data_IF_817966756993
#
_entry.id   IF_817966756993
#
_cell.length_a   1.000
_cell.length_b   1.000
_cell.length_c   1.000
_cell.angle_alpha   90.00
_cell.angle_beta   90.00
_cell.angle_gamma   90.00
#
_symmetry.space_group_name_H-M   'P 1'
#
loop_
_entity.id
_entity.type
_entity.pdbx_description
1 polymer ?
#
# COMPACT_ATOMS: atom_id res chain seq x y z
N UNK A 1 -9.13 -30.71 -82.53
CA UNK A 1 -10.25 -31.51 -82.51
C UNK A 1 -10.15 -32.34 -81.29
N UNK A 2 -10.77 -32.13 -80.06
CA UNK A 2 -11.21 -32.55 -78.75
C UNK A 2 -11.04 -33.84 -78.29
N UNK A 3 -10.81 -33.76 -76.80
CA UNK A 3 -11.06 -35.06 -76.24
C UNK A 3 -11.25 -34.40 -74.53
N UNK A 4 -12.23 -34.33 -74.06
CA UNK A 4 -12.55 -34.33 -72.56
C UNK A 4 -11.94 -35.69 -71.52
N UNK A 5 -11.62 -35.44 -70.40
CA UNK A 5 -12.54 -36.16 -69.44
C UNK A 5 -11.36 -35.88 -68.58
N UNK A 6 -11.69 -35.26 -66.96
CA UNK A 6 -10.98 -35.70 -65.80
C UNK A 6 -12.07 -36.81 -65.45
N UNK A 7 -11.58 -37.30 -64.12
CA UNK A 7 -12.08 -37.59 -63.01
C UNK A 7 -10.82 -38.01 -62.11
N UNK A 8 -11.18 -37.26 -60.78
CA UNK A 8 -12.76 -37.75 -60.17
C UNK A 8 -11.95 -38.52 -58.83
N UNK A 9 -11.10 -38.48 -57.87
CA UNK A 9 -10.74 -39.33 -56.96
C UNK A 9 -9.80 -38.60 -55.50
N UNK A 10 -10.13 -38.84 -54.16
CA UNK A 10 -9.70 -38.38 -53.21
C UNK A 10 -8.92 -37.40 -52.76
N UNK A 11 -8.76 -36.36 -52.34
CA UNK A 11 -8.20 -35.17 -51.70
C UNK A 11 -7.88 -36.35 -50.44
N UNK A 12 -6.82 -36.67 -50.08
CA UNK A 12 -6.45 -37.05 -49.06
C UNK A 12 -6.15 -36.23 -47.77
N UNK A 13 -7.55 -36.02 -47.22
CA UNK A 13 -7.12 -34.88 -45.92
C UNK A 13 -6.12 -35.72 -45.09
N UNK A 14 -5.09 -35.27 -45.39
CA UNK A 14 -3.79 -35.40 -44.41
C UNK A 14 -4.27 -34.32 -43.19
N UNK A 15 -5.62 -34.82 -42.14
CA UNK A 15 -5.16 -34.57 -41.46
C UNK A 15 -5.05 -35.54 -39.73
N UNK A 16 -3.99 -35.72 -39.91
CA UNK A 16 -3.56 -36.05 -38.65
C UNK A 16 -3.44 -35.00 -37.98
N UNK A 17 -4.63 -34.93 -37.16
CA UNK A 17 -4.40 -33.88 -36.31
C UNK A 17 -3.68 -34.98 -35.02
N UNK A 18 -2.32 -35.13 -34.48
CA UNK A 18 -1.74 -35.89 -33.81
C UNK A 18 -2.56 -35.34 -32.08
N UNK A 19 -3.47 -35.60 -31.63
CA UNK A 19 -4.32 -36.01 -30.60
C UNK A 19 -3.36 -36.53 -29.78
N UNK A 20 -2.20 -35.82 -29.19
CA UNK A 20 -1.21 -36.47 -28.26
C UNK A 20 -2.50 -36.14 -26.46
N UNK A 21 -2.48 -37.22 -26.33
CA UNK A 21 -3.36 -36.33 -25.05
C UNK A 21 -2.26 -36.02 -24.23
N UNK A 22 -2.01 -34.80 -24.37
CA UNK A 22 -1.03 -33.75 -23.37
C UNK A 22 -1.99 -34.05 -22.42
N UNK A 23 -1.16 -34.90 -21.10
CA UNK A 23 -1.83 -34.58 -19.66
C UNK A 23 -1.01 -33.61 -18.97
N UNK A 24 -1.42 -32.32 -19.78
CA UNK A 24 -1.18 -31.01 -18.58
C UNK A 24 -2.29 -30.96 -17.99
N UNK A 25 -2.05 -31.71 -16.71
CA UNK A 25 -2.34 -31.13 -15.47
C UNK A 25 -2.05 -30.05 -15.50
N UNK A 26 -2.56 -28.56 -15.18
CA UNK A 26 -1.95 -27.78 -14.87
C UNK A 26 -1.83 -27.77 -13.45
N UNK A 27 -0.47 -28.26 -13.23
CA UNK A 27 0.14 -28.39 -11.43
C UNK A 27 -0.10 -26.93 -11.88
N UNK A 28 -0.86 -25.72 -11.12
CA UNK A 28 -0.49 -24.12 -10.94
C UNK A 28 0.41 -24.23 -9.93
N UNK A 29 1.18 -23.44 -10.37
CA UNK A 29 2.22 -23.03 -8.92
C UNK A 29 1.82 -22.20 -8.15
N UNK A 30 2.42 -22.70 -7.26
CA UNK A 30 1.63 -21.81 -5.93
C UNK A 30 2.38 -19.66 -6.19
N UNK A 31 1.44 -19.25 -6.06
CA UNK A 31 1.49 -17.70 -6.09
C UNK A 31 1.33 -16.91 -4.84
N UNK A 32 2.35 -15.64 -5.00
CA UNK A 32 1.87 -15.03 -4.24
C UNK A 32 2.33 -13.35 -4.63
N UNK A 33 1.55 -12.26 -3.99
CA UNK A 33 1.83 -10.63 -3.95
C UNK A 33 1.47 -10.44 -2.87
N UNK A 34 2.26 -9.18 -2.57
CA UNK A 34 2.36 -8.12 -1.66
C UNK A 34 2.43 -6.90 -1.80
N UNK A 35 0.80 -6.34 -1.24
CA UNK A 35 0.74 -4.61 -1.81
C UNK A 35 1.05 -3.56 -0.32
N UNK A 36 2.35 -2.91 -0.60
CA UNK A 36 2.42 -2.23 0.42
C UNK A 36 2.81 -0.50 -0.30
N UNK A 37 2.63 0.16 0.21
CA UNK A 37 2.59 1.75 0.12
C UNK A 37 4.41 1.85 0.05
N UNK A 38 4.67 2.23 -0.99
CA UNK A 38 5.90 2.67 -1.05
C UNK A 38 6.34 4.08 0.03
N UNK A 39 5.70 4.56 0.11
CA UNK A 39 5.63 5.74 1.33
C UNK A 39 4.94 5.66 2.28
N UNK A 40 4.65 6.03 3.57
CA UNK A 40 4.25 5.44 4.42
C UNK A 40 4.23 6.69 5.62
N UNK A 41 2.98 6.81 5.47
CA UNK A 41 2.98 8.19 7.08
C UNK A 41 2.95 7.25 8.31
N UNK A 42 3.51 8.06 9.48
CA UNK A 42 3.32 7.87 10.93
C UNK A 42 1.91 8.11 11.50
N UNK A 43 1.28 7.22 12.69
CA UNK A 43 0.18 8.09 13.46
C UNK A 43 -1.23 8.26 12.33
N UNK A 44 -0.84 7.38 11.24
CA UNK A 44 -1.83 7.15 10.03
C UNK A 44 -2.04 5.60 9.91
N UNK A 45 -3.60 5.35 10.24
CA UNK A 45 -3.34 3.58 9.54
C UNK A 45 -3.39 3.72 7.67
N UNK A 46 -1.89 2.83 7.58
CA UNK A 46 -2.00 1.94 6.36
C UNK A 46 -2.46 0.92 6.35
N UNK A 47 -2.26 0.58 4.88
CA UNK A 47 -2.29 -0.60 4.61
C UNK A 47 -1.56 -1.66 4.25
N UNK A 48 -1.82 -2.75 4.39
CA UNK A 48 -0.52 -3.94 3.59
C UNK A 48 -2.06 -4.93 2.90
N UNK A 49 -1.91 -5.13 1.83
CA UNK A 49 -2.76 -6.28 1.22
C UNK A 49 -2.18 -7.15 0.43
N UNK A 50 -2.27 -8.60 0.91
CA UNK A 50 -1.47 -10.09 0.71
C UNK A 50 -2.79 -10.36 -0.27
N UNK A 51 -2.24 -11.24 -1.91
CA UNK A 51 -2.81 -12.21 -2.11
C UNK A 51 -2.17 -13.13 -2.05
N UNK A 52 -2.66 -14.79 -2.18
CA UNK A 52 -1.83 -16.03 -1.64
C UNK A 52 -2.76 -16.89 -3.00
N UNK A 53 -2.57 -17.33 -4.12
CA UNK A 53 -2.78 -18.31 -4.95
C UNK A 53 -2.54 -19.49 -4.94
N UNK A 54 -3.17 -20.49 -5.54
CA UNK A 54 -2.67 -22.13 -5.44
C UNK A 54 -1.91 -22.60 -4.59
N UNK A 55 -2.35 -22.11 -3.37
CA UNK A 55 -1.79 -22.48 -2.05
C UNK A 55 -1.92 -24.35 -2.42
N UNK A 56 -1.18 -25.47 -2.13
CA UNK A 56 -1.43 -27.01 -1.94
C UNK A 56 -1.28 -27.11 -0.05
N UNK A 57 -0.90 -26.06 0.39
CA UNK A 57 -0.79 -26.40 2.08
C UNK A 57 -1.15 -25.19 2.84
N UNK A 58 -1.22 -25.42 4.05
CA UNK A 58 -1.31 -24.04 5.20
C UNK A 58 -0.01 -23.34 4.87
N UNK A 59 -0.31 -22.14 4.99
CA UNK A 59 1.01 -21.35 5.29
C UNK A 59 0.80 -20.22 6.13
N UNK A 60 1.95 -19.78 7.03
CA UNK A 60 1.92 -18.80 7.61
C UNK A 60 2.91 -17.48 6.91
N UNK A 61 2.24 -16.31 6.64
CA UNK A 61 2.39 -15.00 6.87
C UNK A 61 2.80 -13.80 7.35
N UNK A 62 4.01 -14.03 7.33
CA UNK A 62 4.96 -12.29 8.23
C UNK A 62 4.94 -11.12 7.66
N UNK A 63 5.20 -9.85 7.62
CA UNK A 63 5.45 -8.84 7.05
C UNK A 63 6.46 -7.87 8.49
N UNK A 64 7.61 -8.17 8.52
CA UNK A 64 8.48 -7.36 9.25
C UNK A 64 9.00 -5.69 8.96
N UNK A 65 9.12 -4.90 9.35
CA UNK A 65 9.39 -3.66 8.76
C UNK A 65 10.61 -3.11 9.83
N UNK A 66 11.77 -3.16 9.37
CA UNK A 66 12.93 -2.82 9.60
C UNK A 66 12.60 -1.14 9.89
N UNK A 67 13.00 -0.07 10.90
CA UNK A 67 12.53 0.89 11.18
C UNK A 67 13.20 1.49 12.44
N UNK A 68 13.93 2.48 12.32
CA UNK A 68 14.00 3.40 13.14
C UNK A 68 15.02 2.42 14.63
N UNK A 69 15.64 1.72 13.80
CA UNK A 69 16.31 1.10 14.92
C UNK A 69 16.25 -0.31 15.39
N UNK A 70 14.87 -0.71 15.31
CA UNK A 70 13.55 -1.30 15.53
C UNK A 70 13.15 -2.58 14.31
N UNK A 71 12.65 -3.63 15.02
CA UNK A 71 11.96 -4.74 14.11
C UNK A 71 10.59 -4.04 14.74
N UNK A 72 9.51 -4.18 13.80
CA UNK A 72 8.28 -4.25 13.91
C UNK A 72 7.47 -5.24 13.07
N UNK A 73 7.03 -5.70 13.54
CA UNK A 73 5.37 -6.73 12.69
C UNK A 73 4.53 -5.74 12.37
N UNK A 74 4.14 -5.86 10.77
CA UNK A 74 2.81 -5.05 10.36
C UNK A 74 1.76 -6.26 10.15
N UNK A 75 2.48 -7.40 9.73
CA UNK A 75 1.44 -8.53 9.99
C UNK A 75 1.89 -9.64 11.01
N UNK A 76 0.82 -9.62 11.89
CA UNK A 76 1.19 -11.10 12.67
C UNK A 76 0.87 -12.45 12.01
N UNK A 77 1.53 -13.34 11.75
CA UNK A 77 0.88 -14.95 11.48
C UNK A 77 -0.52 -15.00 11.34
N UNK A 78 -0.94 -14.37 9.68
CA UNK A 78 -2.28 -14.59 9.01
C UNK A 78 -1.69 -16.14 8.68
N UNK A 79 -1.72 -17.30 9.09
CA UNK A 79 -2.30 -18.49 9.20
C UNK A 79 -3.87 -18.82 7.90
N UNK A 80 -3.29 -19.53 6.46
CA UNK A 80 -4.26 -19.48 5.39
C UNK A 80 -3.88 -21.10 5.08
N UNK A 81 -5.57 -21.23 5.44
CA UNK A 81 -5.35 -23.18 4.63
C UNK A 81 -5.96 -22.95 2.83
N UNK A 82 -6.19 -21.89 2.38
CA UNK A 82 -6.78 -21.90 0.96
C UNK A 82 -6.26 -20.56 0.22
N UNK A 83 -6.27 -20.32 -0.68
CA UNK A 83 -6.17 -19.41 -1.72
C UNK A 83 -6.96 -17.90 -1.05
N UNK A 84 -6.10 -16.69 -0.63
CA UNK A 84 -6.67 -15.81 0.44
C UNK A 84 -6.29 -14.27 -0.43
N UNK A 85 -6.84 -13.12 0.14
CA UNK A 85 -7.05 -12.05 -0.24
C UNK A 85 -7.34 -11.65 0.50
N UNK A 86 -6.08 -10.50 1.32
CA UNK A 86 -6.48 -9.80 2.97
C UNK A 86 -5.41 -8.50 2.74
N UNK A 87 -6.31 -7.83 3.18
CA UNK A 87 -5.98 -6.30 4.07
C UNK A 87 -5.98 -6.08 4.92
N UNK A 88 -4.41 -5.83 6.13
CA UNK A 88 -4.15 -5.56 7.73
C UNK A 88 -3.77 -4.09 7.57
N UNK A 89 -4.59 -3.74 8.60
CA UNK A 89 -4.15 -2.29 8.56
C UNK A 89 -3.07 -2.23 9.83
N UNK A 90 -2.15 -1.14 9.63
CA UNK A 90 -0.76 -1.02 10.57
C UNK A 90 -1.11 0.51 10.79
N UNK A 91 -0.35 0.92 11.83
CA UNK A 91 0.20 2.12 12.17
C UNK A 91 1.75 2.44 12.49
N UNK A 92 2.56 3.22 12.57
CA UNK A 92 3.35 3.81 12.50
C UNK A 92 3.80 4.59 13.80
N UNK A 93 4.93 4.75 14.67
CA UNK A 93 5.06 5.80 15.66
C UNK A 93 5.70 6.71 14.56
N UNK A 94 5.45 8.08 15.01
CA UNK A 94 6.50 8.86 14.96
C UNK A 94 8.52 8.53 15.08
N UNK A 95 9.14 8.83 14.28
CA UNK A 95 10.50 8.73 14.68
C UNK A 95 11.23 10.06 14.71
N UNK A 96 12.65 10.54 14.94
CA UNK A 96 13.06 11.59 14.98
C UNK A 96 13.43 12.10 14.07
N UNK A 97 13.54 11.27 13.26
CA UNK A 97 13.65 11.59 11.38
C UNK A 97 12.50 10.67 10.45
N UNK A 98 12.55 11.41 9.77
CA UNK A 98 11.95 10.30 8.39
C UNK A 98 13.34 9.92 7.74
N UNK A 99 13.14 7.77 7.40
CA UNK A 99 14.07 7.59 6.86
C UNK A 99 13.47 6.20 6.23
N UNK A 100 15.00 5.51 5.45
CA UNK A 100 14.32 4.61 4.66
C UNK A 100 14.33 3.78 6.06
N UNK A 101 12.93 2.61 5.42
CA UNK A 101 12.96 1.45 6.19
C UNK A 101 12.92 -0.23 5.47
N UNK A 102 13.55 -0.96 5.85
CA UNK A 102 13.46 -2.49 5.04
C UNK A 102 11.54 -3.21 5.65
N UNK A 103 11.04 -3.21 4.14
CA UNK A 103 9.79 -4.01 4.69
C UNK A 103 10.56 -6.20 4.31
N UNK A 104 10.62 -6.89 5.16
CA UNK A 104 10.75 -8.51 4.65
C UNK A 104 9.62 -8.93 5.42
N UNK A 105 9.24 -9.41 3.71
CA UNK A 105 7.78 -10.71 4.07
C UNK A 105 8.50 -11.90 3.86
N UNK A 106 8.00 -12.63 5.03
CA UNK A 106 7.83 -13.93 4.94
C UNK A 106 6.65 -15.05 4.76
N UNK A 107 6.62 -15.81 3.67
CA UNK A 107 5.19 -16.85 3.63
C UNK A 107 6.38 -17.83 4.07
N UNK A 108 5.89 -19.16 4.82
CA UNK A 108 6.29 -20.50 5.41
C UNK A 108 5.30 -21.22 5.67
N UNK A 109 5.20 -22.57 4.62
CA UNK A 109 4.88 -23.44 4.93
C UNK A 109 5.60 -24.68 5.36
N UNK A 110 4.83 -25.83 5.63
CA UNK A 110 5.83 -26.82 5.70
C UNK A 110 6.87 -27.31 4.25
N UNK A 111 6.87 -26.79 2.89
CA UNK A 111 7.50 -26.94 1.77
C UNK A 111 7.76 -25.90 1.32
N UNK A 112 6.89 -25.12 1.41
CA UNK A 112 7.35 -23.34 0.79
C UNK A 112 7.60 -22.57 1.70
N UNK A 113 8.69 -21.89 0.87
CA UNK A 113 8.90 -20.93 1.83
C UNK A 113 9.53 -19.36 0.93
N UNK A 114 9.15 -18.73 0.79
CA UNK A 114 9.20 -17.42 -0.10
C UNK A 114 9.36 -16.00 1.01
N UNK A 115 10.50 -15.31 0.78
CA UNK A 115 11.19 -14.47 1.15
C UNK A 115 11.36 -13.71 0.42
N UNK A 116 11.05 -12.28 0.98
CA UNK A 116 10.91 -10.81 0.10
C UNK A 116 11.54 -9.64 0.56
N UNK A 117 12.26 -8.67 0.90
CA UNK A 117 12.89 -7.57 0.86
C UNK A 117 13.20 -6.52 0.24
N UNK A 118 12.29 -5.67 0.46
CA UNK A 118 12.82 -4.27 -0.24
C UNK A 118 12.49 -2.68 0.73
N UNK A 119 12.92 -2.15 -0.26
CA UNK A 119 13.35 -0.43 0.60
C UNK A 119 11.86 0.57 0.31
N UNK A 120 11.44 0.99 1.85
CA UNK A 120 10.63 1.90 1.79
C UNK A 120 10.77 2.83 2.22
N UNK A 121 9.95 3.95 2.37
CA UNK A 121 10.27 6.03 3.07
C UNK A 121 8.84 5.61 3.86
N UNK A 122 9.79 6.26 5.41
CA UNK A 122 8.66 5.98 6.34
C UNK A 122 9.12 8.00 6.49
N UNK A 123 7.97 8.53 6.42
CA UNK A 123 7.63 10.02 6.83
C UNK A 123 6.61 10.47 7.98
N UNK A 124 7.18 10.81 8.99
CA UNK A 124 6.12 11.59 9.88
C UNK A 124 5.09 12.28 9.16
N UNK A 125 3.85 11.80 10.15
CA UNK A 125 2.92 12.85 9.20
C UNK A 125 2.89 14.08 9.81
N UNK A 126 2.41 15.16 8.98
CA UNK A 126 2.39 16.27 8.81
C UNK A 126 0.74 16.89 9.43
N UNK A 127 1.02 18.00 9.57
CA UNK A 127 -0.06 18.93 10.35
C UNK A 127 -0.05 20.13 9.49
N UNK A 128 -1.04 20.86 8.96
CA UNK A 128 -1.16 21.76 8.27
C UNK A 128 -2.01 22.69 9.61
N UNK A 129 -1.82 24.08 9.83
CA UNK A 129 -2.38 24.55 10.79
C UNK A 129 -2.61 26.26 10.14
N UNK A 130 -4.09 26.23 10.00
CA UNK A 130 -4.47 27.73 9.81
C UNK A 130 -5.15 28.23 10.82
N UNK A 131 -4.48 30.00 10.97
CA UNK A 131 -5.17 30.98 12.21
C UNK A 131 -6.47 31.93 11.10
N UNK A 132 -7.70 31.85 11.31
CA UNK A 132 -8.06 32.94 10.87
C UNK A 132 -8.60 33.99 11.93
N UNK A 133 -8.69 35.19 11.87
CA UNK A 133 -9.13 36.29 12.55
C UNK A 133 -10.56 36.70 12.17
N UNK A 134 -10.98 37.27 13.04
CA UNK A 134 -12.52 38.01 12.32
C UNK A 134 -12.15 39.34 11.64
N UNK A 135 -10.91 39.30 11.75
CA UNK A 135 -10.91 41.00 10.70
C UNK A 135 -9.19 41.26 10.55
N UNK A 136 -8.45 41.57 9.61
CA UNK A 136 -7.29 41.90 8.97
C UNK A 136 -6.78 42.74 10.19
N UNK A 137 -7.41 43.78 10.48
CA UNK A 137 -6.77 44.92 11.21
C UNK A 137 -7.53 45.37 12.32
N UNK A 138 -6.69 45.57 13.62
CA UNK A 138 -7.77 45.97 14.68
C UNK A 138 -7.07 47.15 15.36
N UNK A 139 -7.73 48.00 15.91
CA UNK A 139 -7.48 49.59 16.33
C UNK A 139 -7.42 48.92 17.89
N UNK A 140 -6.69 49.46 18.81
CA UNK A 140 -6.30 49.47 19.87
C UNK A 140 -8.01 49.49 21.19
N UNK A 141 -7.66 48.32 22.34
CA UNK A 141 -8.91 48.17 22.97
C UNK A 141 -10.09 47.06 22.35
N UNK A 142 -9.77 46.91 20.77
CA UNK A 142 -10.60 46.06 20.02
C UNK A 142 -10.36 44.79 20.91
N UNK A 143 -11.58 43.57 20.74
CA UNK A 143 -11.38 42.28 21.13
C UNK A 143 -11.36 41.56 19.94
N UNK A 144 -10.54 40.66 19.80
CA UNK A 144 -9.59 39.52 18.74
C UNK A 144 -10.70 38.08 18.64
N UNK A 145 -11.33 38.15 17.69
CA UNK A 145 -12.14 36.76 17.94
C UNK A 145 -10.75 35.87 16.31
N UNK A 146 -10.92 34.92 16.72
CA UNK A 146 -9.84 33.25 16.19
C UNK A 146 -10.39 32.49 15.87
N UNK A 147 -10.11 31.65 14.75
CA UNK A 147 -10.51 30.53 14.51
C UNK A 147 -8.82 29.77 14.28
N UNK A 148 -8.51 28.43 14.80
CA UNK A 148 -7.21 27.91 14.38
C UNK A 148 -7.80 26.33 14.25
N UNK A 149 -7.47 25.98 12.96
CA UNK A 149 -8.00 24.96 12.11
C UNK A 149 -6.56 23.84 11.82
N UNK A 150 -6.95 23.07 12.24
CA UNK A 150 -5.82 21.71 12.00
C UNK A 150 -6.75 20.72 10.98
N UNK A 151 -5.37 20.58 10.25
CA UNK A 151 -5.44 19.61 8.76
C UNK A 151 -4.33 18.58 8.66
N UNK A 152 -4.97 17.62 8.18
CA UNK A 152 -4.01 17.20 7.57
C UNK A 152 -3.29 17.33 5.96
N UNK A 153 -2.82 16.47 5.43
CA UNK A 153 -2.05 16.34 4.14
C UNK A 153 -2.85 16.68 3.01
N UNK A 154 -4.06 15.86 3.33
CA UNK A 154 -5.59 15.43 2.21
C UNK A 154 -6.82 16.57 2.89
N UNK A 155 -6.39 17.76 3.78
CA UNK A 155 -7.32 19.04 3.98
C UNK A 155 -8.39 18.00 4.72
N UNK A 156 -8.15 17.22 5.62
CA UNK A 156 -9.38 16.71 6.34
C UNK A 156 -8.92 17.23 7.86
N UNK A 157 -10.66 17.85 8.38
CA UNK A 157 -10.38 18.15 9.68
C UNK A 157 -9.53 17.09 10.89
N UNK A 158 -8.73 17.90 11.81
CA UNK A 158 -8.03 17.21 12.71
C UNK A 158 -8.55 17.39 13.74
N UNK A 159 -8.76 16.38 14.79
CA UNK A 159 -9.02 17.05 16.54
C UNK A 159 -8.22 16.97 16.88
N UNK A 160 -7.39 18.09 16.99
CA UNK A 160 -6.27 18.29 18.38
C UNK A 160 -6.28 19.66 19.10
N UNK A 161 -5.84 19.21 20.23
CA UNK A 161 -5.49 20.55 21.03
C UNK A 161 -4.37 21.43 20.55
N UNK A 162 -4.73 22.99 20.40
CA UNK A 162 -4.27 24.00 20.73
C UNK A 162 -2.93 24.04 22.23
N UNK A 163 -2.03 23.70 21.86
CA UNK A 163 -1.00 23.85 23.17
C UNK A 163 -1.21 25.30 23.75
N UNK A 164 -0.28 26.23 22.55
CA UNK A 164 0.31 27.58 23.10
C UNK A 164 -0.48 28.39 21.88
N UNK A 165 -0.97 29.50 21.75
CA UNK A 165 -1.04 30.70 20.78
C UNK A 165 -0.99 32.11 21.45
N UNK A 166 0.30 32.74 20.94
CA UNK A 166 0.80 33.98 21.14
C UNK A 166 0.11 34.92 20.30
N UNK A 167 -0.10 35.96 20.36
CA UNK A 167 -0.64 37.16 19.41
C UNK A 167 -0.03 38.62 20.04
N UNK A 168 0.82 39.18 18.98
CA UNK A 168 1.81 40.25 19.35
C UNK A 168 1.01 41.01 18.48
N UNK A 169 1.19 42.14 18.88
CA UNK A 169 0.69 43.59 18.23
C UNK A 169 2.07 44.26 17.58
N UNK A 170 1.87 44.49 16.41
CA UNK A 170 3.30 45.28 15.75
C UNK A 170 2.72 46.69 15.54
N UNK A 171 3.34 47.25 16.36
CA UNK A 171 3.15 49.36 16.68
C UNK A 171 4.24 49.65 15.36
N UNK A 172 3.54 50.03 14.19
CA UNK A 172 4.11 50.76 13.40
C UNK A 172 4.32 52.03 13.84
N UNK A 173 5.55 52.62 14.61
CA UNK A 173 6.30 53.90 14.88
C UNK A 173 5.77 54.51 13.93
N UNK A 174 5.12 55.79 14.23
CA UNK A 174 5.27 56.93 13.02
C UNK A 174 6.48 57.72 13.38
N UNK A 175 7.34 57.65 12.56
CA UNK A 175 8.59 59.01 12.19
C UNK A 175 7.84 60.12 12.08
#
# INVERSE_FOLDING_TARGET
MGKNRLPGGPSIFLLLLFLLPGDTSPTTEPQYMVLVPFLIHTNIPEKACIQLTHLNESVTLSATLEYAGENRSLIADVVSEKDVFKCVPFTLPKSNSSSSAFLTVLVKGPTLEFRSRKSVLVKNSKSLVFVQTDKPIYKPGQTVLFRVVYLDENFHPLNRLVSMLVIKSSVRGKG
#
